data_IF_670049273929
#
_entry.id   IF_670049273929
#
_cell.length_a   1.000
_cell.length_b   1.000
_cell.length_c   1.000
_cell.angle_alpha   90.00
_cell.angle_beta   90.00
_cell.angle_gamma   90.00
#
_symmetry.space_group_name_H-M   'P 1'
#
loop_
_entity.id
_entity.type
_entity.pdbx_description
1 polymer ?
#
# COMPACT_ATOMS: atom_id res chain seq x y z
N UNK A 1 -10.26 -2.26 18.44
CA UNK A 1 -10.13 -1.01 17.74
C UNK A 1 -9.01 -0.35 17.30
N UNK A 2 -7.76 -0.48 17.97
CA UNK A 2 -6.59 -0.32 17.40
C UNK A 2 -6.36 -1.23 16.04
N UNK A 3 -6.52 -2.53 16.64
CA UNK A 3 -6.87 -3.49 15.37
C UNK A 3 -7.02 -3.29 13.57
N UNK A 4 -8.00 -2.16 13.83
CA UNK A 4 -8.68 -1.57 12.78
C UNK A 4 -7.74 -0.59 11.85
N UNK A 5 -7.23 0.18 13.31
CA UNK A 5 -5.53 1.12 12.59
C UNK A 5 -4.65 0.26 12.47
N UNK A 6 -4.18 -0.62 12.86
CA UNK A 6 -3.00 -1.36 12.39
C UNK A 6 -3.22 -1.63 11.22
N UNK A 7 -4.21 -2.63 10.51
CA UNK A 7 -4.95 -2.81 9.31
C UNK A 7 -4.90 -2.19 8.28
N UNK A 8 -5.28 -1.25 9.03
CA UNK A 8 -5.34 0.53 8.20
C UNK A 8 -3.76 0.39 7.54
N UNK A 9 -3.49 0.90 8.41
CA UNK A 9 -1.90 1.32 8.22
C UNK A 9 -1.15 0.46 7.59
N UNK A 10 -0.83 -0.79 7.98
CA UNK A 10 -0.33 -2.19 6.81
C UNK A 10 -1.38 -1.92 5.56
N UNK A 11 -2.65 -1.86 5.12
CA UNK A 11 -2.71 -1.89 3.87
C UNK A 11 -2.79 -0.62 3.18
N UNK A 12 -2.25 0.66 3.27
CA UNK A 12 -1.81 2.22 3.08
C UNK A 12 -0.27 1.66 2.80
N UNK A 13 0.49 1.00 3.63
CA UNK A 13 1.91 0.55 3.05
C UNK A 13 1.60 -0.42 2.37
N UNK A 14 1.09 -1.44 2.16
CA UNK A 14 1.19 -2.13 1.34
C UNK A 14 0.86 -1.55 -0.39
N UNK A 15 -0.06 -0.85 -0.38
CA UNK A 15 -0.04 0.72 -1.39
C UNK A 15 1.15 0.97 -2.13
N UNK A 16 2.01 1.57 -1.17
CA UNK A 16 3.26 2.10 -1.43
C UNK A 16 4.38 0.46 -1.99
N UNK A 17 4.39 -0.33 -1.32
CA UNK A 17 5.01 -1.47 -1.33
C UNK A 17 4.56 -2.77 -1.36
N UNK A 18 3.85 -3.77 -1.79
CA UNK A 18 3.35 -5.11 -1.58
C UNK A 18 3.99 -5.76 -0.21
N UNK A 19 5.28 -6.12 -0.62
CA UNK A 19 5.85 -7.30 -0.22
C UNK A 19 6.45 -6.51 1.43
N UNK A 20 6.70 -5.16 1.71
CA UNK A 20 7.19 -4.83 2.71
C UNK A 20 6.34 -5.10 4.19
N UNK A 21 4.83 -4.83 3.91
CA UNK A 21 4.09 -4.94 5.02
C UNK A 21 3.84 -6.53 5.82
N UNK A 22 3.89 -7.26 4.69
CA UNK A 22 3.69 -8.74 5.04
C UNK A 22 5.11 -9.09 4.68
N UNK A 23 6.15 -9.26 4.95
CA UNK A 23 7.63 -9.41 5.42
C UNK A 23 7.57 -8.61 6.51
N UNK A 24 7.24 -7.62 7.09
CA UNK A 24 7.48 -7.50 8.73
C UNK A 24 6.47 -8.33 9.42
N UNK A 25 5.37 -8.46 9.21
CA UNK A 25 3.74 -9.00 9.77
C UNK A 25 4.88 -10.77 9.63
N UNK A 26 5.25 -11.45 8.60
CA UNK A 26 6.01 -12.68 8.62
C UNK A 26 7.03 -12.49 9.68
N UNK A 27 8.15 -11.65 9.65
CA UNK A 27 9.21 -12.12 10.55
C UNK A 27 8.98 -11.71 11.77
N UNK A 28 7.80 -10.80 12.31
CA UNK A 28 7.69 -9.94 13.69
C UNK A 28 7.15 -11.90 13.79
N UNK A 29 5.82 -12.22 13.47
CA UNK A 29 5.25 -12.73 14.01
C UNK A 29 5.96 -14.20 13.91
N UNK A 30 6.89 -14.52 13.02
CA UNK A 30 7.89 -15.90 13.35
C UNK A 30 9.02 -15.82 14.41
N UNK A 31 9.81 -14.81 14.95
CA UNK A 31 10.82 -13.95 15.34
C UNK A 31 10.80 -13.13 16.72
N UNK A 32 9.76 -13.03 17.00
CA UNK A 32 9.14 -12.35 18.00
C UNK A 32 7.80 -12.11 18.74
N UNK A 33 7.77 -11.42 19.97
CA UNK A 33 6.43 -11.96 20.59
C UNK A 33 5.30 -10.19 20.54
N UNK A 34 5.96 -9.75 19.49
CA UNK A 34 5.12 -8.14 19.43
C UNK A 34 3.79 -8.01 18.36
N UNK A 35 3.84 -9.88 17.51
CA UNK A 35 2.46 -9.96 16.49
C UNK A 35 2.57 -11.36 16.79
N UNK A 36 1.19 -11.71 17.46
CA UNK A 36 0.07 -12.89 17.51
C UNK A 36 -0.15 -13.03 16.19
N UNK A 37 -0.02 -13.36 14.98
CA UNK A 37 -0.71 -14.06 13.82
C UNK A 37 -1.88 -14.80 14.06
N UNK A 38 -2.96 -14.09 13.66
CA UNK A 38 -4.44 -15.43 14.21
C UNK A 38 -4.37 -16.51 13.51
N UNK A 39 -4.89 -17.45 13.46
CA UNK A 39 -5.15 -18.78 13.06
C UNK A 39 -4.58 -19.10 11.23
N UNK A 40 -5.38 -18.26 11.04
CA UNK A 40 -6.15 -17.99 9.41
C UNK A 40 -4.46 -17.59 8.54
N UNK A 41 -3.71 -16.43 9.69
CA UNK A 41 -2.69 -15.95 9.02
C UNK A 41 -1.37 -16.70 9.37
N UNK A 42 -1.54 -17.47 10.08
CA UNK A 42 -0.25 -18.04 10.70
C UNK A 42 0.55 -18.62 9.55
N UNK A 43 0.77 -18.86 8.54
CA UNK A 43 1.28 -19.13 7.12
C UNK A 43 2.54 -18.02 6.92
N UNK A 44 2.08 -16.69 7.00
CA UNK A 44 2.92 -15.67 6.82
C UNK A 44 4.13 -15.97 7.92
N UNK A 45 4.11 -16.32 8.74
CA UNK A 45 5.32 -16.78 9.32
C UNK A 45 6.11 -17.99 9.18
N UNK A 46 5.34 -18.52 8.03
CA UNK A 46 6.47 -19.58 7.73
C UNK A 46 8.11 -19.12 6.75
N UNK A 47 9.02 -19.86 7.05
CA UNK A 47 10.35 -19.18 6.54
C UNK A 47 10.11 -19.29 5.33
N UNK A 48 9.77 -20.03 4.53
CA UNK A 48 9.40 -20.26 3.09
C UNK A 48 8.59 -18.61 2.48
N UNK A 49 7.62 -18.86 3.03
CA UNK A 49 6.92 -17.62 2.28
C UNK A 49 7.78 -16.19 2.44
N UNK A 50 8.32 -16.44 4.12
CA UNK A 50 9.22 -14.93 4.66
C UNK A 50 10.28 -15.18 3.15
N UNK A 51 11.00 -16.50 2.88
CA UNK A 51 11.93 -15.98 1.20
C UNK A 51 11.45 -15.35 0.30
N UNK A 52 10.19 -16.08 0.02
CA UNK A 52 9.39 -15.46 -1.23
C UNK A 52 9.07 -14.03 -1.06
N UNK A 53 8.77 -13.83 -0.04
CA UNK A 53 8.27 -12.42 0.18
C UNK A 53 9.59 -11.53 -0.16
N UNK A 54 10.59 -12.30 0.93
CA UNK A 54 11.81 -11.27 0.52
C UNK A 54 12.60 -10.89 -0.81
N UNK A 55 12.33 -12.28 -1.55
CA UNK A 55 12.86 -12.57 -2.93
C UNK A 55 12.45 -11.67 -4.15
N UNK A 56 10.45 -11.77 -3.63
CA UNK A 56 9.77 -10.75 -4.58
C UNK A 56 10.01 -9.01 -4.33
N UNK A 57 10.10 -8.54 -3.11
CA UNK A 57 10.86 -7.81 -2.60
C UNK A 57 12.07 -6.92 -3.44
N UNK A 58 12.90 -7.83 -3.19
CA UNK A 58 14.13 -7.57 -4.29
C UNK A 58 14.12 -7.69 -5.43
N UNK A 59 13.20 -8.59 -6.09
CA UNK A 59 12.97 -8.04 -7.62
C UNK A 59 11.82 -6.86 -7.72
N UNK A 60 10.82 -6.59 -7.06
CA UNK A 60 10.56 -5.01 -7.18
C UNK A 60 11.34 -4.17 -6.82
N UNK A 61 12.45 -4.07 -5.92
CA UNK A 61 13.41 -2.88 -5.77
C UNK A 61 14.13 -2.65 -7.21
N UNK A 62 14.63 -3.77 -7.62
CA UNK A 62 15.24 -3.83 -9.34
C UNK A 62 14.19 -3.43 -10.33
N UNK A 63 13.09 -3.64 -10.57
CA UNK A 63 12.02 -3.62 -11.39
C UNK A 63 11.42 -2.11 -11.32
N UNK A 64 11.44 -1.55 -10.86
CA UNK A 64 11.55 -0.31 -10.27
C UNK A 64 12.52 0.76 -10.70
N UNK A 65 13.83 0.79 -10.78
CA UNK A 65 14.54 1.02 -10.93
C UNK A 65 15.08 1.56 -12.61
N UNK A 66 14.58 0.43 -13.23
CA UNK A 66 15.05 0.43 -14.43
C UNK A 66 13.68 0.87 -15.39
N UNK A 67 14.10 1.75 -16.20
CA UNK A 67 12.97 2.28 -17.13
C UNK A 67 12.45 1.68 -18.07
N UNK A 68 10.89 1.46 -18.32
CA UNK A 68 9.90 0.53 -18.77
C UNK A 68 9.56 -0.68 -18.31
N UNK A 69 10.67 -1.38 -17.32
CA UNK A 69 10.88 -2.48 -16.49
C UNK A 69 9.29 -1.78 -15.41
N UNK A 70 9.93 -0.52 -14.66
CA UNK A 70 8.87 0.05 -13.87
C UNK A 70 7.33 0.04 -14.63
N UNK A 71 7.26 0.88 -15.72
CA UNK A 71 6.01 0.59 -16.32
C UNK A 71 5.30 -0.39 -16.01
N UNK A 72 5.81 -1.61 -16.45
CA UNK A 72 5.45 -2.95 -16.64
C UNK A 72 5.28 -3.68 -15.12
N UNK A 73 5.91 -3.51 -14.25
CA UNK A 73 5.95 -3.82 -12.76
C UNK A 73 4.42 -2.91 -12.15
N UNK A 74 4.27 -1.94 -12.80
CA UNK A 74 3.19 -1.09 -11.91
C UNK A 74 1.79 -1.45 -12.76
N UNK A 75 2.17 -2.39 -14.20
CA UNK A 75 0.86 -2.86 -14.24
C UNK A 75 0.45 -4.56 -13.63
N UNK A 76 1.24 -4.80 -13.04
CA UNK A 76 1.20 -6.03 -12.68
C UNK A 76 1.07 -6.09 -10.96
N UNK A 77 1.32 -4.87 -10.83
CA UNK A 77 1.21 -4.35 -9.35
C UNK A 77 -0.29 -3.86 -9.06
N UNK A 78 -0.71 -3.54 -10.11
CA UNK A 78 -2.71 -3.31 -10.18
C UNK A 78 -3.52 -3.83 -9.14
N UNK A 79 -2.61 -5.74 -9.60
CA UNK A 79 -3.86 -6.68 -8.66
C UNK A 79 -3.00 -7.12 -7.13
N UNK A 80 -1.40 -7.32 -7.66
CA UNK A 80 -0.64 -7.51 -6.19
C UNK A 80 -0.61 -6.82 -5.29
N UNK A 81 -0.85 -5.34 -5.04
CA UNK A 81 -0.25 -4.45 -4.42
C UNK A 81 -1.88 -4.70 -3.20
N UNK A 82 -3.21 -4.35 -4.23
CA UNK A 82 -4.44 -4.64 -3.52
C UNK A 82 -4.48 -5.84 -2.76
N UNK A 83 -3.95 -7.02 -3.31
CA UNK A 83 -4.46 -8.38 -2.79
C UNK A 83 -3.59 -7.98 -1.83
N UNK A 84 -1.94 -7.69 -1.71
CA UNK A 84 -1.20 -7.49 -0.47
C UNK A 84 -1.42 -6.66 0.79
N UNK A 85 -2.64 -5.93 0.53
CA UNK A 85 -3.19 -4.86 1.08
C UNK A 85 -4.53 -5.43 1.87
N UNK A 86 -4.91 -6.15 0.89
CA UNK A 86 -6.51 -7.33 1.90
C UNK A 86 -5.78 -8.04 2.97
N UNK A 87 -4.27 -9.05 2.12
CA UNK A 87 -4.02 -9.46 3.58
C UNK A 87 -3.40 -9.35 4.51
N UNK A 88 -2.83 -8.19 4.47
CA UNK A 88 -2.39 -7.07 5.75
C UNK A 88 -3.10 -6.80 6.54
N UNK A 89 -4.25 -5.91 5.66
CA UNK A 89 -5.01 -5.46 6.54
C UNK A 89 -5.77 -6.61 7.43
N UNK A 90 -6.43 -7.92 6.72
CA UNK A 90 -7.25 -8.98 7.59
C UNK A 90 -6.11 -9.63 7.89
N UNK A 91 -4.84 -9.78 8.20
CA UNK A 91 -4.11 -10.11 9.15
C UNK A 91 -3.92 -9.06 10.35
N UNK A 92 -3.64 -7.91 9.79
CA UNK A 92 -3.64 -6.54 11.22
C UNK A 92 -4.82 -6.17 12.01
N UNK A 93 -5.76 -6.78 11.53
CA UNK A 93 -7.51 -5.97 12.09
C UNK A 93 -8.42 -7.44 13.09
N UNK A 94 -7.94 -8.16 12.44
CA UNK A 94 -8.31 -9.71 13.34
C UNK A 94 -7.59 -10.70 14.45
N UNK A 95 -8.31 -9.88 15.52
CA UNK A 95 -7.99 -10.50 16.78
C UNK A 95 -8.75 -11.52 17.28
N UNK A 96 -9.27 -12.03 16.81
CA UNK A 96 -10.05 -13.17 16.94
C UNK A 96 -9.75 -14.66 15.94
N UNK A 97 -9.59 -15.10 16.63
CA UNK A 97 -8.55 -16.73 16.43
C UNK A 97 -9.90 -17.49 16.07
N UNK A 98 -10.75 -17.08 15.00
CA UNK A 98 -11.76 -18.01 13.93
C UNK A 98 -11.18 -18.66 13.38
N UNK A 99 -11.73 -19.98 13.35
CA UNK A 99 -10.94 -21.41 12.72
C UNK A 99 -12.02 -21.46 11.40
N UNK A 100 -11.69 -20.72 10.03
CA UNK A 100 -12.61 -21.03 9.02
C UNK A 100 -12.84 -22.42 8.82
N UNK A 101 -13.56 -23.24 8.97
CA UNK A 101 -14.07 -24.74 8.69
C UNK A 101 -14.47 -24.85 7.32
N UNK A 102 -15.40 -24.16 6.76
CA UNK A 102 -16.23 -24.02 5.65
C UNK A 102 -15.99 -22.93 4.70
N UNK A 103 -16.13 -23.07 3.57
CA UNK A 103 -16.11 -21.56 3.07
C UNK A 103 -17.52 -20.90 2.94
N UNK A 104 -18.27 -21.73 3.28
CA UNK A 104 -19.75 -20.97 3.20
C UNK A 104 -19.62 -20.11 3.99
N UNK A 105 -19.32 -20.59 5.34
CA UNK A 105 -19.34 -19.73 6.50
C UNK A 105 -17.90 -18.02 6.61
N UNK A 106 -17.07 -18.16 5.59
CA UNK A 106 -16.49 -17.19 5.18
C UNK A 106 -17.25 -15.61 4.51
N UNK A 107 -18.30 -15.78 4.03
CA UNK A 107 -19.66 -14.99 2.99
C UNK A 107 -20.33 -14.96 3.98
N UNK A 108 -21.10 -15.86 4.96
CA UNK A 108 -22.20 -15.66 5.68
C UNK A 108 -21.45 -15.06 6.94
N UNK A 109 -20.16 -14.77 7.84
CA UNK A 109 -19.81 -13.93 9.04
C UNK A 109 -18.74 -12.96 8.70
N UNK A 110 -19.05 -12.33 7.52
CA UNK A 110 -18.73 -11.02 6.83
C UNK A 110 -17.52 -11.07 7.33
N UNK A 111 -16.59 -12.07 7.37
CA UNK A 111 -14.40 -11.76 7.28
C UNK A 111 -13.94 -11.30 5.97
N UNK A 112 -14.51 -11.51 5.11
CA UNK A 112 -14.28 -10.97 3.92
C UNK A 112 -14.28 -9.06 3.81
N UNK A 113 -14.95 -8.38 4.85
CA UNK A 113 -15.07 -7.33 4.98
C UNK A 113 -13.30 -6.50 5.26
N UNK A 114 -12.81 -6.77 6.14
CA UNK A 114 -11.41 -6.64 6.74
C UNK A 114 -10.46 -6.86 5.36
N UNK A 115 -10.32 -8.08 4.57
CA UNK A 115 -9.69 -8.32 3.07
C UNK A 115 -10.14 -7.17 2.40
N UNK A 116 -11.54 -6.94 2.04
CA UNK A 116 -11.88 -6.14 0.57
C UNK A 116 -11.58 -4.35 1.37
N UNK A 117 -11.80 -4.50 2.61
CA UNK A 117 -11.44 -2.53 2.91
C UNK A 117 -9.66 -2.60 2.83
N UNK A 118 -8.90 -3.60 2.94
CA UNK A 118 -7.61 -3.69 2.62
C UNK A 118 -7.00 -3.46 1.19
N UNK A 119 -7.76 -4.26 0.43
CA UNK A 119 -7.80 -4.51 -0.96
C UNK A 119 -8.08 -2.61 -1.89
N UNK A 120 -9.02 -2.10 -1.20
CA UNK A 120 -9.68 -0.66 -1.75
C UNK A 120 -8.53 0.24 -1.07
N UNK A 121 -7.88 0.15 0.02
CA UNK A 121 -7.13 0.81 0.48
C UNK A 121 -5.98 0.68 -0.09
N UNK A 122 -5.42 -0.23 -0.43
CA UNK A 122 -3.95 -0.52 -1.16
C UNK A 122 -4.49 -0.26 -2.60
N UNK A 123 -4.68 -0.28 -3.09
CA UNK A 123 -5.38 0.32 -4.42
C UNK A 123 -5.29 1.63 -4.46
N UNK A 124 -6.02 2.32 -3.60
CA UNK A 124 -6.39 3.90 -3.45
C UNK A 124 -4.61 4.45 -3.77
N UNK A 125 -4.02 4.30 -2.90
CA UNK A 125 -2.66 4.62 -2.60
C UNK A 125 -1.95 3.96 -3.36
N UNK A 126 -1.34 3.15 -4.18
CA UNK A 126 -1.32 2.60 -5.04
C UNK A 126 -1.71 3.58 -6.88
N UNK A 127 -2.79 3.63 -7.24
CA UNK A 127 -3.24 4.59 -7.69
C UNK A 127 -2.40 6.03 -7.81
N UNK A 128 -2.67 6.60 -6.62
CA UNK A 128 -2.20 8.09 -6.49
C UNK A 128 -0.38 7.99 -6.80
N UNK A 129 -0.18 6.88 -6.16
CA UNK A 129 1.43 6.64 -7.11
C UNK A 129 1.54 6.64 -8.62
N UNK A 130 1.01 5.63 -8.70
CA UNK A 130 1.30 5.46 -10.17
C UNK A 130 0.80 6.56 -11.13
N UNK A 131 0.07 7.42 -10.47
CA UNK A 131 -0.68 8.94 -11.16
C UNK A 131 0.14 10.11 -10.94
N UNK A 132 1.41 9.89 -10.02
CA UNK A 132 2.52 10.97 -10.03
C UNK A 132 3.77 10.01 -10.60
N UNK A 133 4.20 9.16 -11.06
CA UNK A 133 5.03 8.73 -11.80
C UNK A 133 5.17 9.34 -13.01
N UNK A 134 3.97 9.85 -14.01
CA UNK A 134 4.44 9.91 -14.96
C UNK A 134 4.97 11.56 -15.11
N UNK A 135 4.15 12.25 -14.53
CA UNK A 135 5.05 13.97 -14.01
C UNK A 135 6.29 13.76 -13.39
N UNK A 136 6.85 13.23 -12.30
CA UNK A 136 8.02 12.35 -12.13
C UNK A 136 9.32 12.70 -12.80
N UNK A 137 8.73 11.55 -14.09
CA UNK A 137 9.48 11.04 -14.67
C UNK A 137 10.02 12.00 -16.10
N UNK A 138 8.89 13.01 -16.60
CA UNK A 138 8.96 14.04 -17.02
C UNK A 138 9.35 15.32 -16.87
N UNK A 139 9.28 15.34 -15.66
CA UNK A 139 9.93 16.66 -14.85
C UNK A 139 11.36 16.04 -14.45
N UNK A 140 12.05 14.94 -14.34
CA UNK A 140 13.63 14.30 -14.08
C UNK A 140 14.04 13.74 -14.93
N UNK A 141 13.79 14.06 -16.22
CA UNK A 141 14.27 12.81 -17.08
C UNK A 141 14.65 11.16 -17.18
N UNK A 142 13.74 11.07 -16.22
CA UNK A 142 13.67 9.49 -15.68
C UNK A 142 14.61 9.02 -14.13
N UNK A 143 14.86 9.90 -13.96
CA UNK A 143 15.52 10.52 -12.46
C UNK A 143 14.75 10.35 -11.50
N UNK A 144 13.78 10.47 -11.54
CA UNK A 144 12.80 10.75 -10.36
C UNK A 144 12.47 9.72 -9.69
N UNK A 145 12.02 8.56 -11.11
CA UNK A 145 11.55 6.95 -10.75
C UNK A 145 12.46 6.48 -9.59
N UNK A 146 13.67 5.99 -9.58
CA UNK A 146 14.24 5.84 -8.58
C UNK A 146 14.22 6.46 -7.30
N UNK A 147 14.26 7.54 -6.81
CA UNK A 147 14.47 7.94 -5.83
C UNK A 147 13.11 8.18 -5.05
N UNK A 148 11.62 8.46 -5.73
CA UNK A 148 10.60 8.11 -5.58
C UNK A 148 10.03 6.77 -5.18
N UNK A 149 10.73 5.53 -6.20
CA UNK A 149 10.57 4.31 -5.40
C UNK A 149 11.25 4.11 -3.96
N UNK A 150 12.26 4.88 -4.25
CA UNK A 150 13.15 4.08 -2.60
C UNK A 150 12.50 5.26 -1.39
N UNK A 151 12.31 6.04 -2.03
CA UNK A 151 11.31 6.85 -0.78
C UNK A 151 9.72 6.01 -0.29
N UNK A 152 9.35 5.89 -1.15
CA UNK A 152 8.39 4.95 -1.32
C UNK A 152 8.59 3.46 -0.13
N UNK A 153 9.41 2.78 -0.82
CA UNK A 153 9.84 1.59 0.45
C UNK A 153 10.05 1.93 1.60
N UNK A 154 11.10 2.94 1.91
CA UNK A 154 10.93 3.59 3.09
C UNK A 154 9.78 3.85 3.85
N UNK A 155 9.18 4.80 3.22
CA UNK A 155 7.93 5.20 4.16
C UNK A 155 7.22 3.55 4.43
N UNK A 156 6.40 2.85 3.60
CA UNK A 156 6.21 1.81 3.79
C UNK A 156 6.69 0.71 5.25
N UNK A 157 7.86 0.93 5.09
CA UNK A 157 8.66 0.08 6.08
C UNK A 157 8.07 0.99 7.18
N UNK A 158 8.41 2.03 7.27
CA UNK A 158 7.99 3.36 8.77
C UNK A 158 6.44 2.91 9.13
N UNK A 159 5.85 3.31 7.32
CA UNK A 159 4.37 3.36 8.31
C UNK A 159 3.66 1.69 8.66
N UNK A 160 4.33 0.98 8.08
CA UNK A 160 4.20 -0.57 8.53
C UNK A 160 4.25 -0.64 10.38
N UNK A 161 5.46 -0.28 10.58
CA UNK A 161 6.11 -0.24 12.09
C UNK A 161 5.64 0.81 13.14
N UNK A 162 5.18 1.43 12.45
CA UNK A 162 4.17 2.82 12.77
C UNK A 162 3.22 1.96 13.25
N UNK A 163 2.10 1.33 12.26
CA UNK A 163 1.18 0.77 12.45
C UNK A 163 0.53 -0.54 13.16
N UNK A 164 2.02 -0.86 13.73
CA UNK A 164 2.15 -2.02 14.75
C UNK A 164 2.45 -2.03 15.81
N UNK A 165 3.23 -0.80 16.18
CA UNK A 165 4.24 -0.34 17.63
C UNK A 165 3.07 0.92 17.97
N UNK A 166 2.65 1.72 17.35
CA UNK A 166 2.04 3.03 17.73
C UNK A 166 0.68 2.89 16.86
N UNK A 167 -0.28 1.84 16.77
CA UNK A 167 -1.58 2.04 15.83
C UNK A 167 -1.92 3.79 15.53
N UNK A 168 -2.43 4.34 17.01
CA UNK A 168 -3.25 5.78 16.57
C UNK A 168 -2.45 6.62 16.02
N UNK A 169 -1.00 6.63 15.88
CA UNK A 169 -0.20 7.72 14.85
C UNK A 169 -0.65 7.45 13.34
N UNK A 170 -0.98 6.16 13.15
CA UNK A 170 -1.43 6.37 11.31
C UNK A 170 -3.04 7.23 11.32
N UNK A 171 -3.23 7.20 12.05
CA UNK A 171 -4.70 8.41 11.90
C UNK A 171 -3.42 9.68 11.85
N UNK A 172 -2.23 10.33 12.34
CA UNK A 172 -2.40 11.54 11.44
C UNK A 172 -1.30 11.11 10.15
N UNK A 173 -0.87 9.60 9.84
CA UNK A 173 -0.31 9.77 8.58
C UNK A 173 -1.53 9.70 7.84
N UNK A 174 -2.79 9.10 7.81
CA UNK A 174 -4.00 9.21 7.08
C UNK A 174 -4.59 10.56 6.78
N UNK A 175 -4.60 11.25 7.99
CA UNK A 175 -5.31 12.58 8.00
C UNK A 175 -3.83 13.79 6.79
N UNK A 176 -3.19 13.46 7.49
CA UNK A 176 -1.93 14.34 6.45
C UNK A 176 -2.11 14.06 4.94
N UNK A 177 -1.85 12.67 4.66
CA UNK A 177 -1.93 11.80 3.42
C UNK A 177 -3.19 12.20 2.63
N UNK A 178 -4.26 12.41 3.04
CA UNK A 178 -6.08 12.72 2.50
C UNK A 178 -5.68 14.45 2.14
N UNK A 179 -5.51 15.20 3.32
CA UNK A 179 -5.35 16.29 3.19
C UNK A 179 -4.08 16.63 1.99
N UNK A 180 -3.03 16.52 2.11
CA UNK A 180 -2.05 16.42 0.41
C UNK A 180 -2.71 15.95 -0.58
N UNK A 181 -3.39 15.02 -0.87
CA UNK A 181 -4.32 14.33 -1.32
C UNK A 181 -5.00 15.26 -2.00
N UNK A 182 -6.20 16.02 -1.25
CA UNK A 182 -7.22 17.20 -1.72
C UNK A 182 -6.21 17.90 -1.78
N UNK A 183 -5.38 18.69 -1.37
CA UNK A 183 -4.44 19.83 -1.81
C UNK A 183 -4.01 19.62 -3.18
N UNK A 184 -3.38 18.53 -3.70
CA UNK A 184 -2.82 18.31 -4.90
C UNK A 184 -4.03 18.20 -5.98
N UNK A 185 -4.84 17.44 -5.92
CA UNK A 185 -6.11 17.71 -6.64
C UNK A 185 -6.81 18.97 -6.80
N UNK A 186 -7.17 19.51 -5.81
CA UNK A 186 -7.40 20.83 -6.07
C UNK A 186 -6.85 21.72 -6.86
N UNK A 187 -5.69 21.73 -6.34
CA UNK A 187 -4.29 22.88 -7.15
C UNK A 187 -4.39 22.33 -8.51
N UNK A 188 -4.18 21.03 -8.79
CA UNK A 188 -4.02 20.41 -10.50
C UNK A 188 -5.90 21.07 -11.15
N UNK A 189 -6.87 20.81 -10.67
CA UNK A 189 -8.07 21.26 -10.85
C UNK A 189 -8.49 22.87 -11.24
N UNK A 190 -8.15 23.85 -10.63
CA UNK A 190 -7.56 24.80 -10.61
C UNK A 190 -6.59 25.39 -12.01
N UNK A 191 -5.57 24.78 -11.92
CA UNK A 191 -4.85 24.97 -12.81
C UNK A 191 -5.39 24.59 -14.20
N UNK A 192 -6.00 23.62 -14.56
CA UNK A 192 -7.01 22.83 -15.35
C UNK A 192 -8.45 23.95 -16.36
N UNK A 193 -8.73 24.91 -14.88
CA UNK A 193 -9.41 25.55 -14.85
C UNK A 193 -8.99 27.20 -15.83
N UNK A 194 -7.98 27.22 -15.19
CA UNK A 194 -6.66 28.56 -15.86
C UNK A 194 -6.53 28.38 -17.20
N UNK A 195 -6.23 27.17 -17.60
CA UNK A 195 -6.47 26.63 -19.02
C UNK A 195 -7.12 27.11 -19.69
N UNK A 196 -8.38 26.40 -19.54
CA UNK A 196 -9.45 26.29 -20.19
C UNK A 196 -9.93 27.34 -20.26
N UNK A 197 -9.67 28.69 -19.40
CA UNK A 197 -10.24 30.09 -19.23
C UNK A 197 -9.10 31.12 -20.38
N UNK A 198 -8.09 30.35 -20.10
CA UNK A 198 -7.33 31.12 -21.30
C UNK A 198 -7.37 30.68 -22.51
N UNK A 199 -7.61 29.32 -22.98
CA UNK A 199 -7.55 29.29 -24.25
C UNK A 199 -9.29 29.72 -24.66
N UNK A 200 -10.14 29.92 -24.00
CA UNK A 200 -11.47 30.75 -24.51
C UNK A 200 -11.19 32.31 -24.71
N UNK A 201 -10.09 32.39 -24.22
CA UNK A 201 -9.58 33.80 -23.86
C UNK A 201 -8.59 34.23 -24.97
N UNK A 202 -8.77 33.10 -26.32
CA UNK A 202 -7.91 32.93 -27.22
C UNK A 202 -6.68 33.11 -27.41
N UNK A 203 -6.15 32.80 -25.83
CA UNK A 203 -4.74 32.70 -26.04
C UNK A 203 -4.07 31.51 -26.08
N UNK A 204 -3.18 31.01 -26.40
CA UNK A 204 -2.05 29.98 -27.32
C UNK A 204 -1.76 29.36 -26.29
N UNK A 205 -2.25 28.47 -25.21
CA UNK A 205 -1.87 27.93 -23.96
C UNK A 205 -1.44 26.78 -24.19
#
# INVERSE_FOLDING_TARGET
MFEVLTGTGLAASAGLNAYIPLLILGLLGRYTDLIDLPSGWTWLGNGWVIAIMALLLAVEMVADKVPVVDHINDVVQTVVRPTAGGLAFGAGSSSETVTVSDPGSFFSSHQWVPVVTGVLLALGVHLLKSAARPVINATTAGFGAPVASTAEDATSVVVSLVAIILPVLVLVVLVGLAFFTFWFFRRRSERRREREAARAAGFRV
#
